data_IF_721751389047
#
_entry.id   IF_721751389047
#
_cell.length_a   1.000
_cell.length_b   1.000
_cell.length_c   1.000
_cell.angle_alpha   90.00
_cell.angle_beta   90.00
_cell.angle_gamma   90.00
#
_symmetry.space_group_name_H-M   'P 1'
#
loop_
_entity.id
_entity.type
_entity.pdbx_description
1 polymer ?
#
# COMPACT_ATOMS: atom_id res chain seq x y z
N UNK A 1 -14.99 17.86 16.86
CA UNK A 1 -15.42 17.39 18.21
C UNK A 1 -13.91 16.37 17.93
N UNK A 2 -13.42 15.90 19.01
CA UNK A 2 -12.60 14.53 19.56
C UNK A 2 -12.66 13.00 19.00
N UNK A 3 -12.20 12.77 17.84
CA UNK A 3 -12.20 11.52 17.44
C UNK A 3 -12.79 10.14 18.02
N UNK A 4 -14.01 9.25 17.76
CA UNK A 4 -14.50 8.16 18.72
C UNK A 4 -13.47 7.43 18.70
N UNK A 5 -13.35 5.98 19.52
CA UNK A 5 -12.04 5.24 19.59
C UNK A 5 -11.99 3.95 20.91
N UNK A 6 -11.29 3.03 20.85
CA UNK A 6 -11.45 1.72 21.62
C UNK A 6 -11.11 2.43 23.15
N UNK A 7 -11.39 1.94 24.05
CA UNK A 7 -10.88 2.46 25.51
C UNK A 7 -9.49 2.08 25.66
N UNK A 8 -8.78 2.94 26.39
CA UNK A 8 -7.50 3.38 26.80
C UNK A 8 -7.19 2.29 28.00
N UNK A 9 -6.45 1.38 27.97
CA UNK A 9 -5.82 1.04 29.73
C UNK A 9 -4.33 1.82 29.73
N UNK A 10 -4.27 1.95 31.27
CA UNK A 10 -3.32 2.60 31.76
C UNK A 10 -1.60 2.03 30.83
N UNK A 11 -1.04 3.49 30.56
CA UNK A 11 0.03 2.46 30.05
C UNK A 11 0.60 2.57 28.77
N UNK A 12 -0.77 1.41 28.15
CA UNK A 12 -0.30 0.91 26.86
C UNK A 12 -1.51 1.68 26.12
N UNK A 13 -2.67 2.01 26.65
CA UNK A 13 -3.64 2.83 25.97
C UNK A 13 -4.13 1.74 25.06
N UNK A 14 -4.66 1.73 23.97
CA UNK A 14 -5.34 1.15 23.17
C UNK A 14 -4.70 -0.25 22.26
N UNK A 15 -3.25 -0.59 22.38
CA UNK A 15 -2.66 -1.08 21.68
C UNK A 15 -3.21 -2.86 21.72
N UNK A 16 -3.30 -3.42 23.21
CA UNK A 16 -4.49 -4.76 23.43
C UNK A 16 -5.30 -4.97 22.25
N UNK A 17 -6.23 -3.87 21.46
CA UNK A 17 -7.17 -4.37 20.77
C UNK A 17 -6.36 -4.46 19.52
N UNK A 18 -5.14 -4.13 18.98
CA UNK A 18 -4.39 -4.75 18.00
C UNK A 18 -3.68 -6.01 18.25
N UNK A 19 -3.86 -6.92 19.31
CA UNK A 19 -3.20 -8.36 19.29
C UNK A 19 -4.29 -9.41 18.88
N UNK A 20 -3.70 -10.46 18.09
CA UNK A 20 -4.69 -11.57 17.69
C UNK A 20 -4.77 -11.63 16.44
N UNK A 21 -4.69 -10.42 15.76
CA UNK A 21 -4.81 -10.41 13.72
C UNK A 21 -4.04 -9.76 13.25
N UNK A 22 -3.49 -9.63 12.32
CA UNK A 22 -3.04 -8.37 11.66
C UNK A 22 -3.66 -6.91 11.66
N UNK A 23 -2.42 -6.09 11.69
CA UNK A 23 -3.13 -4.70 12.21
C UNK A 23 -4.26 -4.11 11.40
N UNK A 24 -3.80 -4.17 10.20
CA UNK A 24 -4.72 -3.40 9.13
C UNK A 24 -6.49 -3.97 8.69
N UNK A 25 -6.17 -5.32 9.34
CA UNK A 25 -7.90 -6.33 9.66
C UNK A 25 -8.34 -5.60 10.90
N UNK A 26 -7.48 -5.03 12.18
CA UNK A 26 -8.06 -4.88 13.19
C UNK A 26 -8.42 -3.69 13.02
N UNK A 27 -7.83 -2.44 12.09
CA UNK A 27 -7.89 -1.27 12.38
C UNK A 27 -9.50 -1.46 11.05
N UNK A 28 -9.95 -2.01 10.43
CA UNK A 28 -10.93 -1.86 9.05
C UNK A 28 -11.83 -2.40 10.52
N UNK A 29 -11.77 -3.48 11.50
CA UNK A 29 -12.85 -4.14 12.14
C UNK A 29 -13.26 -2.72 13.33
N UNK A 30 -12.51 -2.24 13.73
CA UNK A 30 -12.44 -1.05 14.56
C UNK A 30 -13.00 -0.02 14.07
N UNK A 31 -12.96 0.33 12.76
CA UNK A 31 -13.40 1.04 12.48
C UNK A 31 -15.29 1.31 11.79
N UNK A 32 -15.50 -0.18 11.77
CA UNK A 32 -16.64 -0.69 11.51
C UNK A 32 -17.50 -0.07 12.67
N UNK A 33 -16.75 -0.15 13.99
CA UNK A 33 -17.23 0.20 15.44
C UNK A 33 -17.71 1.57 15.71
N UNK A 34 -16.39 2.48 15.35
CA UNK A 34 -16.22 3.64 15.71
C UNK A 34 -16.28 4.55 14.60
N UNK A 35 -16.35 4.52 13.16
CA UNK A 35 -16.23 5.03 12.14
C UNK A 35 -15.11 5.35 11.23
N UNK A 36 -15.15 5.91 9.95
CA UNK A 36 -14.08 5.61 9.17
C UNK A 36 -12.88 6.58 9.42
N UNK A 37 -12.94 7.72 10.62
CA UNK A 37 -11.82 7.94 11.16
C UNK A 37 -12.43 7.69 12.81
N UNK A 38 -11.05 7.38 13.67
CA UNK A 38 -10.61 7.34 14.83
C UNK A 38 -9.76 7.44 15.34
N UNK A 39 -9.74 7.38 16.91
CA UNK A 39 -8.47 7.89 17.53
C UNK A 39 -8.53 6.17 17.91
N UNK A 40 -6.50 6.30 17.82
CA UNK A 40 -5.77 4.95 18.48
C UNK A 40 -5.00 5.46 19.31
N UNK A 41 -4.80 5.02 20.98
CA UNK A 41 -3.74 5.39 21.27
C UNK A 41 -2.65 4.87 21.65
N UNK A 42 -1.39 4.55 21.18
CA UNK A 42 -0.73 3.54 21.47
C UNK A 42 0.67 4.01 22.34
N UNK A 43 0.71 3.64 23.78
CA UNK A 43 1.41 4.13 24.91
C UNK A 43 0.91 5.79 24.59
N UNK A 44 2.02 6.63 25.04
CA UNK A 44 2.11 7.46 24.54
C UNK A 44 1.85 8.53 23.39
N UNK A 45 1.97 7.55 21.86
CA UNK A 45 1.52 8.05 20.82
C UNK A 45 0.04 8.24 20.63
N UNK A 46 -0.36 9.64 19.97
CA UNK A 46 -2.08 9.71 19.81
C UNK A 46 -1.35 9.42 18.15
N UNK A 47 -2.56 8.14 17.72
CA UNK A 47 -3.15 8.34 16.08
C UNK A 47 -4.45 8.44 15.83
N UNK A 48 -4.64 9.21 14.81
CA UNK A 48 -5.48 9.07 13.82
C UNK A 48 -5.82 8.18 12.96
N UNK A 49 -6.80 7.18 12.83
CA UNK A 49 -6.75 5.78 11.88
C UNK A 49 -7.70 6.30 11.03
N UNK A 50 -7.49 6.30 9.37
CA UNK A 50 -8.67 6.87 8.77
C UNK A 50 -8.54 5.53 7.82
N UNK A 51 -9.91 5.70 7.32
CA UNK A 51 -10.61 4.09 7.08
C UNK A 51 -11.77 4.77 5.55
N UNK A 52 -11.77 5.92 5.18
CA UNK A 52 -12.64 5.96 3.98
C UNK A 52 -11.52 6.98 3.03
N UNK A 53 -12.58 7.17 1.78
CA UNK A 53 -11.75 7.85 0.80
C UNK A 53 -11.64 9.45 1.12
N UNK A 54 -12.99 9.97 1.56
CA UNK A 54 -13.57 11.59 1.60
C UNK A 54 -12.33 11.80 2.65
N UNK A 55 -12.40 11.23 3.93
CA UNK A 55 -11.19 11.91 4.73
C UNK A 55 -9.62 11.46 4.43
N UNK A 56 -9.32 10.63 3.37
CA UNK A 56 -8.04 10.11 3.24
C UNK A 56 -7.68 11.70 1.97
N UNK A 57 -9.03 12.14 1.35
CA UNK A 57 -8.89 12.83 0.29
C UNK A 57 -8.66 14.55 1.29
N UNK A 58 -9.26 14.66 1.83
CA UNK A 58 -9.24 15.96 3.17
C UNK A 58 -7.94 16.05 3.53
N UNK A 59 -7.63 14.58 4.01
CA UNK A 59 -5.95 14.74 5.06
C UNK A 59 -5.18 14.95 3.80
N UNK A 60 -4.85 14.30 2.54
CA UNK A 60 -3.84 14.04 1.73
C UNK A 60 -4.16 15.29 0.52
N UNK A 61 -4.96 15.47 0.58
CA UNK A 61 -4.91 17.37 -0.75
C UNK A 61 -5.07 18.28 -0.09
N UNK A 62 -6.37 18.54 0.34
CA UNK A 62 -6.72 19.83 0.97
C UNK A 62 -5.97 20.20 2.41
N UNK A 63 -5.21 19.24 3.13
CA UNK A 63 -4.32 19.33 4.01
C UNK A 63 -3.20 19.05 4.45
N UNK A 64 -2.59 18.76 2.32
CA UNK A 64 -1.55 18.49 2.30
C UNK A 64 -0.14 18.14 2.66
N UNK A 65 0.21 19.87 3.04
CA UNK A 65 0.79 20.66 4.10
C UNK A 65 0.92 20.02 5.61
N UNK A 66 -0.13 20.21 5.34
CA UNK A 66 -0.46 20.18 7.50
C UNK A 66 -0.28 18.42 7.48
N UNK A 67 -0.22 17.62 7.08
CA UNK A 67 0.38 16.11 6.91
C UNK A 67 0.89 15.73 6.16
N UNK A 68 2.04 17.04 5.49
CA UNK A 68 3.47 16.32 4.49
C UNK A 68 4.66 15.65 5.27
N UNK A 69 4.58 16.01 6.90
CA UNK A 69 5.75 15.60 7.85
C UNK A 69 5.55 14.08 8.07
N UNK A 70 6.23 13.18 8.14
CA UNK A 70 6.52 12.17 8.69
C UNK A 70 6.94 11.81 10.27
N UNK A 71 6.69 11.36 10.78
CA UNK A 71 6.96 10.68 12.64
C UNK A 71 8.22 10.35 12.31
N UNK A 72 9.26 10.53 13.27
CA UNK A 72 10.73 9.55 13.54
C UNK A 72 11.25 8.87 14.28
N UNK A 73 10.38 7.73 13.85
CA UNK A 73 10.71 6.03 15.00
C UNK A 73 12.19 5.70 14.44
N UNK A 74 12.21 5.48 16.06
CA UNK A 74 13.87 5.16 16.42
C UNK A 74 14.22 3.95 15.71
N UNK A 75 13.53 3.13 15.12
CA UNK A 75 13.84 2.39 13.97
C UNK A 75 14.49 2.69 12.69
N UNK A 76 13.49 3.98 12.14
CA UNK A 76 14.20 4.66 11.16
C UNK A 76 15.57 5.80 11.33
N UNK A 77 15.61 6.22 12.33
CA UNK A 77 17.09 6.74 12.81
C UNK A 77 18.09 5.57 12.39
N UNK A 78 18.21 4.89 12.84
CA UNK A 78 19.07 3.30 12.45
C UNK A 78 19.40 3.03 11.09
N UNK A 79 17.86 2.68 10.41
CA UNK A 79 18.42 1.97 9.33
C UNK A 79 18.48 3.02 8.19
N UNK A 80 17.62 4.43 8.06
CA UNK A 80 17.41 5.20 6.95
C UNK A 80 18.49 6.75 7.09
N UNK A 81 19.91 6.54 7.52
CA UNK A 81 20.80 7.33 7.71
C UNK A 81 19.87 8.66 8.40
N UNK A 82 19.98 8.08 9.83
CA UNK A 82 19.17 9.55 10.41
C UNK A 82 17.82 10.14 9.90
N UNK A 83 17.11 9.51 9.14
CA UNK A 83 15.98 10.41 8.55
C UNK A 83 16.54 10.99 7.13
N UNK A 84 17.33 10.83 6.34
CA UNK A 84 18.43 12.14 5.68
C UNK A 84 18.08 11.29 4.31
N UNK A 85 16.93 10.10 3.77
CA UNK A 85 16.03 9.14 2.90
C UNK A 85 15.11 9.80 2.21
N UNK A 86 14.86 9.39 1.09
CA UNK A 86 13.60 10.44 0.76
C UNK A 86 12.13 9.75 1.46
N UNK A 87 12.33 9.00 2.24
CA UNK A 87 10.75 8.84 2.75
C UNK A 87 10.32 9.51 4.15
N UNK A 88 11.56 9.64 5.21
CA UNK A 88 11.50 10.07 6.27
C UNK A 88 12.15 11.19 6.34
N UNK A 89 12.93 11.99 5.51
CA UNK A 89 13.43 13.04 5.53
C UNK A 89 12.27 14.50 5.58
N UNK A 90 12.49 15.54 6.71
CA UNK A 90 10.96 16.81 7.23
C UNK A 90 11.31 17.20 5.94
N UNK A 91 9.89 17.59 6.39
CA UNK A 91 9.09 18.03 4.81
C UNK A 91 9.67 19.88 5.21
N UNK A 92 10.38 20.27 3.63
CA UNK A 92 11.40 21.26 3.44
C UNK A 92 11.85 21.02 2.50
N UNK A 93 12.72 21.98 2.29
CA UNK A 93 13.53 22.49 1.25
C UNK A 93 14.98 21.09 0.98
N UNK A 94 15.29 20.25 1.48
CA UNK A 94 16.09 19.24 1.42
C UNK A 94 15.03 18.02 1.21
N UNK A 95 14.09 17.99 1.18
CA UNK A 95 12.79 17.18 0.58
C UNK A 95 12.51 17.30 -0.22
N UNK A 96 12.08 18.32 -0.45
CA UNK A 96 11.72 19.67 -2.26
C UNK A 96 13.14 18.37 -3.35
N UNK A 97 14.13 18.87 -2.53
CA UNK A 97 15.19 19.01 -3.40
C UNK A 97 15.38 17.58 -4.11
N UNK A 98 15.17 16.53 -3.00
CA UNK A 98 15.41 15.01 -2.68
C UNK A 98 14.33 14.34 -4.25
N UNK A 99 13.26 14.71 -3.81
CA UNK A 99 12.29 14.25 -5.07
C UNK A 99 12.57 15.23 -5.81
N UNK A 100 12.45 15.86 -6.49
CA UNK A 100 12.81 16.43 -7.62
C UNK A 100 13.71 15.19 -8.44
N UNK A 101 15.47 15.55 -7.72
CA UNK A 101 16.13 14.51 -7.82
C UNK A 101 15.78 13.14 -8.51
N UNK A 102 14.91 12.41 -7.38
CA UNK A 102 13.80 11.23 -7.49
C UNK A 102 13.49 11.21 -9.23
N UNK A 103 12.29 12.43 -8.76
CA UNK A 103 11.05 12.01 -9.41
C UNK A 103 11.17 12.70 -11.08
N UNK A 104 12.26 13.37 -11.82
CA UNK A 104 13.31 13.77 -12.84
C UNK A 104 14.04 13.07 -13.17
N UNK A 105 14.90 13.08 -12.63
CA UNK A 105 16.52 12.41 -12.42
C UNK A 105 16.54 10.93 -12.26
N UNK A 106 15.96 10.09 -11.47
CA UNK A 106 15.66 9.05 -11.56
C UNK A 106 14.87 7.67 -11.76
N UNK A 107 13.58 8.38 -11.72
CA UNK A 107 12.02 7.43 -12.34
C UNK A 107 11.19 8.47 -12.65
N UNK A 108 11.77 9.37 -13.56
CA UNK A 108 11.09 9.82 -15.04
C UNK A 108 10.79 8.48 -15.45
N UNK A 109 9.63 8.85 -16.47
CA UNK A 109 8.89 7.55 -17.24
C UNK A 109 10.29 7.24 -18.19
N UNK A 110 10.63 8.56 -18.91
CA UNK A 110 11.75 8.20 -19.71
C UNK A 110 13.37 7.36 -19.50
N UNK A 111 13.87 8.10 -18.34
CA UNK A 111 14.48 7.05 -17.21
C UNK A 111 13.75 5.51 -17.01
N UNK A 112 12.82 5.27 -16.78
CA UNK A 112 12.37 4.05 -16.61
C UNK A 112 12.60 3.31 -17.85
N UNK A 113 12.22 4.21 -18.83
CA UNK A 113 11.72 3.03 -20.03
C UNK A 113 13.44 2.84 -21.14
N UNK A 114 14.60 3.79 -20.49
CA UNK A 114 16.20 3.79 -20.85
C UNK A 114 16.65 2.31 -20.16
N UNK A 115 16.54 2.25 -18.81
CA UNK A 115 17.03 0.78 -18.01
C UNK A 115 16.20 -0.40 -18.40
N UNK A 116 15.03 -0.53 -19.44
CA UNK A 116 14.30 -1.45 -19.98
C UNK A 116 15.81 -2.78 -20.16
N UNK A 117 16.42 -2.51 -20.71
CA UNK A 117 17.14 -3.81 -20.66
C UNK A 117 18.19 -4.65 -19.37
N UNK A 118 17.78 -3.19 -18.32
CA UNK A 118 19.09 -3.25 -17.10
C UNK A 118 17.62 -3.91 -16.01
N UNK A 119 16.49 -3.74 -16.29
CA UNK A 119 15.60 -3.94 -15.26
C UNK A 119 15.24 -5.97 -15.08
N UNK A 120 16.04 -6.84 -16.14
CA UNK A 120 16.24 -7.94 -15.98
C UNK A 120 16.93 -8.43 -15.20
N UNK A 121 17.98 -7.37 -14.54
CA UNK A 121 19.13 -7.88 -13.70
C UNK A 121 18.40 -6.83 -11.91
N UNK A 122 17.83 -7.14 -11.14
CA UNK A 122 17.12 -6.57 -10.09
C UNK A 122 18.29 -6.56 -9.10
N UNK A 123 18.75 -5.11 -8.89
CA UNK A 123 18.79 -4.56 -7.71
C UNK A 123 18.62 -2.74 -7.90
N UNK A 124 17.24 -2.46 -7.30
CA UNK A 124 17.62 -1.00 -7.03
C UNK A 124 16.77 -0.53 -5.82
N UNK A 125 17.08 -0.47 -4.43
CA UNK A 125 16.22 -0.24 -3.07
C UNK A 125 15.20 -0.54 -2.55
N UNK A 126 15.84 -1.12 -1.60
CA UNK A 126 14.91 -1.45 -0.18
C UNK A 126 13.12 -1.25 -0.15
N UNK A 127 13.03 -0.45 -0.65
CA UNK A 127 11.32 0.05 -0.79
C UNK A 127 11.12 -0.28 -1.89
N UNK A 128 11.96 -0.08 -2.81
CA UNK A 128 11.16 -0.50 -4.48
C UNK A 128 11.08 -2.64 -4.59
N UNK A 129 12.26 -3.06 -4.28
CA UNK A 129 12.41 -4.37 -3.97
C UNK A 129 11.20 -5.37 -3.19
N UNK A 130 11.10 -5.13 -2.27
CA UNK A 130 10.20 -5.77 -1.17
C UNK A 130 8.69 -5.47 -1.40
N UNK A 131 8.03 -4.18 -2.16
CA UNK A 131 7.49 -4.21 -2.55
C UNK A 131 6.52 -4.53 -3.93
N UNK A 132 7.63 -4.63 -4.55
CA UNK A 132 7.12 -4.78 -6.04
C UNK A 132 7.34 -6.73 -6.21
N UNK A 133 8.10 -7.04 -5.04
CA UNK A 133 8.51 -8.70 -4.84
C UNK A 133 7.01 -9.09 -4.50
N UNK A 134 6.79 -8.36 -3.07
CA UNK A 134 5.40 -8.71 -2.79
C UNK A 134 3.93 -8.79 -3.84
N UNK A 135 4.08 -7.93 -4.76
CA UNK A 135 3.12 -7.44 -5.74
C UNK A 135 2.66 -8.68 -6.65
N UNK A 136 4.13 -9.07 -7.22
CA UNK A 136 4.80 -9.85 -8.12
C UNK A 136 3.76 -10.94 -7.18
N UNK A 137 4.13 -11.85 -6.47
CA UNK A 137 3.81 -13.07 -5.40
C UNK A 137 2.39 -12.99 -5.96
N UNK A 138 1.73 -11.88 -5.00
CA UNK A 138 -0.18 -11.98 -5.03
C UNK A 138 -0.34 -11.84 -6.21
N UNK A 139 0.05 -11.31 -7.07
CA UNK A 139 -0.21 -11.17 -8.63
C UNK A 139 -0.60 -12.74 -9.33
N UNK A 140 0.88 -13.47 -9.01
CA UNK A 140 1.28 -14.81 -9.97
C UNK A 140 0.07 -15.72 -8.34
N UNK A 141 -0.37 -15.30 -7.26
CA UNK A 141 -1.16 -16.29 -6.81
C UNK A 141 -2.73 -16.06 -7.23
N UNK A 142 -3.01 -14.74 -7.75
CA UNK A 142 -4.44 -14.95 -8.19
C UNK A 142 -4.45 -15.45 -9.29
N UNK A 143 -3.23 -14.68 -9.65
CA UNK A 143 -3.68 -15.60 -11.61
C UNK A 143 -3.91 -16.99 -11.97
N UNK A 144 -2.89 -18.06 -10.99
CA UNK A 144 -3.25 -19.34 -10.53
C UNK A 144 -4.48 -19.77 -10.40
N UNK A 145 -5.34 -18.78 -9.32
CA UNK A 145 -6.55 -19.21 -9.30
C UNK A 145 -7.09 -18.04 -10.13
N UNK A 146 -7.20 -17.58 -11.02
CA UNK A 146 -7.90 -17.30 -12.09
C UNK A 146 -6.73 -17.09 -13.57
N UNK A 147 -7.28 -17.44 -14.97
CA UNK A 147 -6.70 -17.46 -15.62
C UNK A 147 -6.68 -16.55 -17.21
N UNK A 148 -7.78 -15.68 -16.75
CA UNK A 148 -8.54 -15.39 -17.95
C UNK A 148 -8.71 -13.73 -18.39
N UNK A 149 -7.74 -13.29 -17.65
CA UNK A 149 -8.09 -11.65 -17.85
C UNK A 149 -6.69 -10.94 -18.20
N UNK A 150 -6.60 -10.30 -18.92
CA UNK A 150 -5.59 -9.25 -19.30
C UNK A 150 -4.58 -9.15 -18.02
N UNK A 151 -2.84 -9.08 -18.28
CA UNK A 151 -1.94 -9.03 -17.42
C UNK A 151 -2.25 -7.26 -16.34
N UNK A 152 -2.56 -6.88 -17.15
CA UNK A 152 -2.45 -5.34 -16.42
C UNK A 152 -3.81 -4.79 -15.31
N UNK A 153 -4.76 -5.29 -16.27
CA UNK A 153 -6.10 -5.13 -15.56
C UNK A 153 -6.23 -6.23 -13.81
N UNK A 154 -4.95 -7.90 -14.29
CA UNK A 154 -4.98 -8.11 -12.94
C UNK A 154 -3.49 -7.80 -11.89
N UNK A 155 -2.55 -6.92 -12.82
CA UNK A 155 -2.30 -6.53 -11.50
C UNK A 155 -2.71 -5.38 -10.55
N UNK A 156 -3.62 -4.83 -11.62
CA UNK A 156 -4.76 -3.27 -10.72
C UNK A 156 -5.25 -3.72 -9.66
N UNK A 157 -6.01 -4.60 -9.87
CA UNK A 157 -7.21 -5.94 -9.42
C UNK A 157 -6.11 -6.32 -7.66
N UNK A 158 -4.64 -7.09 -7.97
CA UNK A 158 -4.32 -7.41 -7.25
C UNK A 158 -3.69 -6.17 -6.24
N UNK A 159 -3.11 -5.10 -6.63
CA UNK A 159 -2.77 -3.96 -5.83
C UNK A 159 -3.80 -3.40 -4.91
N UNK A 160 -4.90 -3.13 -5.00
CA UNK A 160 -6.45 -3.36 -5.10
C UNK A 160 -6.48 -3.94 -3.37
N UNK A 161 -6.70 -5.44 -3.75
CA UNK A 161 -6.79 -6.11 -2.92
C UNK A 161 -5.60 -7.19 -1.79
N UNK A 162 -3.88 -6.65 -2.60
CA UNK A 162 -2.85 -6.93 -1.65
C UNK A 162 -1.97 -6.11 -1.73
N UNK A 163 -2.38 -4.67 -1.42
CA UNK A 163 -1.92 -3.61 -1.17
C UNK A 163 0.07 -3.75 -0.46
N UNK A 164 1.00 -3.32 -0.70
CA UNK A 164 2.27 -4.19 -0.06
C UNK A 164 2.22 -3.29 1.10
N UNK A 165 1.62 -2.35 1.26
CA UNK A 165 1.62 -1.13 2.35
C UNK A 165 0.48 -0.73 2.97
N UNK A 166 -0.46 -1.85 3.70
CA UNK A 166 -2.09 -1.48 3.51
C UNK A 166 -2.15 -0.44 4.28
N UNK A 167 -1.62 0.12 5.15
CA UNK A 167 -1.89 1.05 6.42
C UNK A 167 -0.90 2.84 5.68
N UNK A 168 -0.41 2.15 4.58
CA UNK A 168 0.57 3.49 3.85
C UNK A 168 1.74 3.74 5.48
N UNK A 169 2.97 4.50 4.46
CA UNK A 169 3.53 4.61 6.09
C UNK A 169 2.81 6.01 6.85
N UNK A 170 3.05 6.31 7.87
CA UNK A 170 2.26 7.41 8.90
C UNK A 170 2.19 8.94 8.15
N UNK A 171 2.06 9.79 8.41
CA UNK A 171 2.17 11.27 8.38
C UNK A 171 2.04 11.65 9.56
N UNK A 172 2.50 12.90 9.91
CA UNK A 172 2.44 13.42 11.53
C UNK A 172 1.91 15.14 11.18
N UNK A 173 0.75 15.09 12.21
CA UNK A 173 0.09 16.61 12.27
C UNK A 173 1.10 17.71 12.73
N UNK A 174 1.16 18.76 11.84
CA UNK A 174 1.74 20.30 12.41
C UNK A 174 0.91 20.90 12.72
N UNK A 175 -0.19 21.09 12.40
CA UNK A 175 -0.87 22.19 12.68
C UNK A 175 -2.45 21.40 13.72
N UNK A 176 -3.05 22.12 14.18
CA UNK A 176 -4.13 21.77 14.57
C UNK A 176 -4.99 22.19 13.40
N UNK A 177 -5.51 21.08 12.92
CA UNK A 177 -7.02 21.23 11.87
C UNK A 177 -7.86 20.12 12.51
N UNK A 178 -9.36 20.43 11.30
CA UNK A 178 -10.38 19.57 11.28
C UNK A 178 -10.66 18.45 10.00
N UNK A 179 -10.31 17.10 10.67
CA UNK A 179 -10.98 16.87 9.24
C UNK A 179 -12.26 16.11 9.75
N UNK A 180 -13.21 15.69 8.42
CA UNK A 180 -14.60 15.21 8.37
C UNK A 180 -15.12 15.38 10.19
N UNK A 181 -15.06 16.56 10.74
CA UNK A 181 -16.24 16.97 12.08
C UNK A 181 -15.09 17.33 12.74
N UNK A 182 -13.55 16.31 12.68
CA UNK A 182 -13.16 15.86 13.99
C UNK A 182 -11.75 16.83 14.37
N UNK A 183 -11.51 17.49 15.37
CA UNK A 183 -10.24 17.64 15.31
C UNK A 183 -8.95 16.97 15.81
N UNK A 184 -8.00 17.28 15.02
CA UNK A 184 -6.51 16.81 15.10
C UNK A 184 -6.05 17.91 15.82
N UNK A 185 -4.47 17.31 16.64
CA UNK A 185 -4.53 18.46 17.04
C UNK A 185 -2.86 17.81 16.66
N UNK A 186 -1.74 18.60 16.75
CA UNK A 186 -0.38 18.28 16.73
C UNK A 186 0.25 17.38 17.06
N UNK A 187 1.43 17.08 16.35
CA UNK A 187 1.77 15.83 16.76
C UNK A 187 1.20 14.61 16.87
N UNK A 188 -0.33 14.49 16.10
CA UNK A 188 -1.07 13.10 16.12
C UNK A 188 -0.79 12.85 14.70
N UNK A 189 -0.28 11.12 14.70
CA UNK A 189 -0.12 10.23 13.89
C UNK A 189 -1.27 10.28 12.94
N UNK A 190 -0.84 9.92 11.62
CA UNK A 190 -2.09 9.82 10.55
C UNK A 190 -1.93 8.73 9.89
N UNK A 191 -2.31 7.86 10.09
CA UNK A 191 -2.67 6.64 9.78
C UNK A 191 -4.16 6.24 8.45
N UNK A 192 -3.43 5.90 7.11
CA UNK A 192 -4.64 4.99 6.22
C UNK A 192 -4.31 4.15 6.11
N UNK A 193 -5.49 3.97 6.20
CA UNK A 193 -5.66 2.23 5.97
C UNK A 193 -6.03 1.60 4.54
N UNK A 194 -5.87 2.32 3.66
CA UNK A 194 -5.61 1.70 2.32
C UNK A 194 -6.43 0.42 1.76
N UNK A 195 -6.06 -0.79 2.65
CA UNK A 195 -6.20 -2.03 2.42
C UNK A 195 -8.27 -2.41 3.10
N UNK A 196 -8.35 -1.28 4.11
CA UNK A 196 -9.92 -1.09 4.17
C UNK A 196 -10.45 -0.27 3.19
N UNK A 197 -10.14 0.55 2.95
CA UNK A 197 -10.73 1.84 1.65
C UNK A 197 -10.74 0.86 0.05
N UNK A 198 -9.55 0.50 -0.28
CA UNK A 198 -10.31 -0.27 -0.90
C UNK A 198 -10.98 -1.73 -1.29
N UNK A 199 -11.58 -1.73 -0.18
CA UNK A 199 -12.26 -3.25 0.39
C UNK A 199 -13.99 -2.62 0.74
N UNK A 200 -13.95 -1.17 0.84
CA UNK A 200 -15.28 -0.57 0.73
C UNK A 200 -16.72 -0.98 0.12
N UNK A 201 -17.29 -1.90 0.85
CA UNK A 201 -18.60 -2.04 -0.31
C UNK A 201 -19.22 -0.98 -1.02
N UNK A 202 -18.85 -0.05 -0.12
CA UNK A 202 -19.75 1.43 -0.69
C UNK A 202 -18.81 2.20 -2.42
N UNK A 203 -17.57 1.59 -2.28
CA UNK A 203 -16.87 2.07 -3.42
C UNK A 203 -16.79 1.15 -4.11
N UNK A 204 -16.49 -0.36 -3.85
CA UNK A 204 -16.34 -1.40 -4.92
C UNK A 204 -17.68 -2.14 -4.69
N UNK A 205 -18.16 -2.84 -5.96
CA UNK A 205 -19.08 -4.15 -6.07
C UNK A 205 -18.55 -5.33 -5.86
N UNK A 206 -18.69 -6.00 -5.32
CA UNK A 206 -18.21 -7.36 -4.77
C UNK A 206 -16.84 -7.25 -3.84
N UNK A 207 -16.52 -6.11 -3.10
CA UNK A 207 -15.48 -5.44 -2.70
C UNK A 207 -13.92 -6.53 -2.17
N UNK A 208 -14.76 -7.65 -1.67
CA UNK A 208 -13.38 -8.38 -1.48
C UNK A 208 -13.54 -9.50 -2.24
N UNK A 209 -14.36 -9.79 -3.46
CA UNK A 209 -13.96 -10.69 -4.58
C UNK A 209 -12.03 -9.98 -5.91
N UNK A 210 -11.61 -11.50 -6.14
CA UNK A 210 -10.69 -10.67 -7.10
C UNK A 210 -11.44 -10.63 -8.35
N UNK A 211 -11.29 -9.61 -9.27
CA UNK A 211 -12.66 -8.92 -10.05
C UNK A 211 -11.78 -8.34 -11.17
N UNK A 212 -10.87 -8.84 -11.96
CA UNK A 212 -9.73 -7.71 -12.69
C UNK A 212 -10.57 -7.07 -13.79
N UNK A 213 -11.91 -7.57 -14.11
CA UNK A 213 -12.47 -7.31 -15.44
C UNK A 213 -13.05 -5.24 -15.50
N UNK A 214 -13.35 -5.36 -13.74
CA UNK A 214 -13.56 -3.62 -13.06
C UNK A 214 -12.50 -2.93 -13.49
N UNK A 215 -11.39 -3.27 -14.37
CA UNK A 215 -10.38 -2.10 -14.73
C UNK A 215 -9.71 -2.12 -16.21
N UNK A 216 -10.69 -3.29 -16.71
CA UNK A 216 -10.79 -3.27 -18.18
C UNK A 216 -12.28 -1.90 -18.54
N UNK A 217 -11.76 -0.38 -19.46
CA UNK A 217 -12.86 0.26 -19.84
C UNK A 217 -12.90 0.97 -18.62
N UNK A 218 -12.83 0.98 -17.66
CA UNK A 218 -13.06 1.84 -16.67
C UNK A 218 -11.61 2.96 -16.35
N UNK A 219 -12.05 4.02 -15.80
CA UNK A 219 -11.45 5.15 -15.59
C UNK A 219 -10.13 5.46 -14.01
N UNK A 220 -10.54 4.83 -13.13
CA UNK A 220 -10.32 4.97 -11.76
C UNK A 220 -8.68 4.09 -11.81
N UNK A 221 -7.97 5.49 -11.37
CA UNK A 221 -6.30 4.28 -11.26
C UNK A 221 -5.79 4.91 -9.74
N UNK A 222 -4.60 3.92 -9.86
CA UNK A 222 -3.92 4.28 -8.52
C UNK A 222 -2.83 5.72 -8.26
N UNK A 223 -3.20 6.31 -9.17
CA UNK A 223 -2.03 7.62 -9.46
C UNK A 223 -2.36 8.85 -8.34
N UNK A 224 -3.60 8.81 -7.30
CA UNK A 224 -3.90 9.27 -6.21
C UNK A 224 -4.78 10.77 -6.34
N UNK A 225 -5.35 10.39 -7.53
CA UNK A 225 -6.83 11.57 -7.88
C UNK A 225 -8.50 10.59 -7.34
N UNK A 226 -8.38 8.98 -7.22
CA UNK A 226 -9.31 8.31 -7.03
C UNK A 226 -8.91 7.68 -5.96
N UNK A 227 -9.23 7.91 -4.23
CA UNK A 227 -9.13 7.99 -3.34
C UNK A 227 -9.62 6.37 -2.57
N UNK A 228 -10.60 5.70 -3.29
CA UNK A 228 -10.73 4.34 -3.26
C UNK A 228 -10.15 3.02 -3.39
N UNK A 229 -8.84 4.00 -4.72
CA UNK A 229 -7.67 3.33 -5.08
C UNK A 229 -6.50 4.25 -4.71
N UNK A 230 -6.16 4.21 -3.73
CA UNK A 230 -4.69 4.75 -3.36
C UNK A 230 -3.50 4.10 -2.68
N UNK A 231 -2.91 2.71 -3.51
CA UNK A 231 -2.08 1.72 -3.10
C UNK A 231 -0.48 2.60 -3.50
N UNK A 232 -0.60 3.52 -3.72
CA UNK A 232 0.90 4.43 -3.25
C UNK A 232 0.80 5.46 -3.13
N UNK A 233 -0.30 5.55 -2.38
CA UNK A 233 -0.72 6.89 -1.58
C UNK A 233 -1.06 8.43 -2.34
N UNK A 234 -1.34 9.76 -2.09
CA UNK A 234 -1.61 10.78 -2.98
C UNK A 234 -1.16 11.99 -2.38
N UNK A 235 -1.36 12.94 -2.67
CA UNK A 235 -0.59 14.14 -2.28
C UNK A 235 0.90 14.58 -2.51
N UNK A 236 1.79 15.21 -1.70
CA UNK A 236 2.79 15.74 -1.64
C UNK A 236 3.73 14.83 -1.42
N UNK A 237 3.39 13.34 -0.54
CA UNK A 237 4.15 12.03 -0.41
C UNK A 237 3.88 11.00 -0.82
N UNK A 238 2.84 11.19 -2.24
CA UNK A 238 2.23 9.71 -3.18
C UNK A 238 3.85 8.97 -3.60
N UNK A 239 3.99 8.05 -3.56
CA UNK A 239 4.89 7.12 -3.69
C UNK A 239 5.70 7.78 -5.12
N UNK A 240 7.34 8.18 -4.92
CA UNK A 240 7.94 8.78 -6.80
C UNK A 240 8.34 7.30 -7.50
N UNK A 241 8.11 6.54 -6.94
CA UNK A 241 8.38 4.85 -7.46
C UNK A 241 7.35 4.37 -8.19
N UNK A 242 6.10 5.05 -8.37
CA UNK A 242 4.82 4.51 -9.24
C UNK A 242 5.23 3.26 -10.50
N UNK A 243 5.89 4.88 -11.50
CA UNK A 243 5.95 4.36 -12.68
C UNK A 243 7.00 3.03 -12.65
N UNK A 244 8.03 2.87 -12.07
CA UNK A 244 9.24 2.49 -12.19
C UNK A 244 8.44 0.96 -11.55
N UNK A 245 8.10 1.40 -9.95
CA UNK A 245 7.15 -0.33 -9.79
C UNK A 245 6.08 -1.15 -10.51
N UNK A 246 5.29 -0.04 -11.42
CA UNK A 246 4.44 -1.22 -11.54
C UNK A 246 4.98 -1.56 -13.57
N UNK A 247 5.62 -0.86 -13.95
CA UNK A 247 6.75 -1.92 -14.34
C UNK A 247 7.37 -2.39 -14.71
N UNK A 248 7.62 -3.07 -13.46
CA UNK A 248 8.68 -3.80 -12.89
C UNK A 248 7.88 -5.51 -12.59
N UNK A 249 6.60 -4.95 -12.03
CA UNK A 249 5.05 -6.00 -11.34
C UNK A 249 4.88 -6.37 -13.34
N UNK A 250 4.43 -5.42 -13.85
CA UNK A 250 4.10 -5.68 -15.51
C UNK A 250 4.87 -6.54 -15.96
N UNK A 251 6.44 -6.37 -16.41
CA UNK A 251 7.32 -7.00 -17.26
C UNK A 251 7.46 -8.15 -15.90
N UNK A 252 7.96 -8.30 -15.12
CA UNK A 252 7.58 -9.51 -13.89
C UNK A 252 6.69 -10.74 -14.55
N UNK A 253 5.82 -9.97 -14.53
CA UNK A 253 4.33 -10.84 -14.87
C UNK A 253 4.03 -11.33 -16.23
N UNK A 254 4.48 -10.54 -17.49
CA UNK A 254 5.19 -10.86 -19.09
C UNK A 254 5.59 -11.60 -18.93
N UNK A 255 6.68 -12.12 -18.41
CA UNK A 255 8.30 -12.86 -18.54
C UNK A 255 7.54 -14.10 -18.12
N UNK A 256 7.17 -13.89 -16.74
CA UNK A 256 6.11 -15.55 -16.52
C UNK A 256 5.74 -16.09 -17.05
N UNK A 257 4.55 -15.41 -17.52
CA UNK A 257 3.00 -15.96 -17.92
C UNK A 257 3.41 -16.33 -19.59
N UNK A 258 4.58 -15.32 -20.07
CA UNK A 258 4.50 -15.85 -22.02
C UNK A 258 5.87 -16.85 -21.99
N UNK A 259 6.01 -17.29 -21.27
CA UNK A 259 6.97 -18.37 -21.32
C UNK A 259 6.84 -19.77 -20.70
N UNK A 260 5.96 -19.67 -19.35
CA UNK A 260 5.28 -20.69 -18.85
C UNK A 260 3.94 -20.92 -18.53
N UNK A 261 3.32 -22.05 -18.39
CA UNK A 261 2.49 -22.54 -17.55
C UNK A 261 2.63 -23.15 -16.58
N UNK A 262 1.57 -22.60 -15.60
CA UNK A 262 2.16 -22.90 -14.08
C UNK A 262 1.33 -23.92 -13.21
N UNK A 263 1.29 -24.73 -12.68
CA UNK A 263 0.80 -25.93 -11.99
C UNK A 263 1.24 -24.98 -10.44
N UNK A 264 0.32 -25.64 -9.41
CA UNK A 264 0.55 -26.13 -8.51
C UNK A 264 1.17 -27.83 -8.39
N UNK A 265 1.71 -27.87 -6.72
CA UNK A 265 2.27 -28.58 -6.83
C UNK A 265 1.72 -29.51 -6.10
N UNK A 266 1.99 -30.86 -6.03
CA UNK A 266 1.18 -32.08 -5.47
C UNK A 266 0.19 -32.12 -5.98
N UNK A 267 -0.68 -31.97 -7.13
CA UNK A 267 -1.96 -32.30 -7.45
C UNK A 267 -3.07 -31.11 -6.58
N UNK A 268 -2.79 -29.86 -5.91
CA UNK A 268 -3.32 -29.01 -5.10
C UNK A 268 -4.03 -28.24 -6.11
N UNK A 269 -5.54 -28.03 -5.54
CA UNK A 269 -6.14 -27.19 -6.45
C UNK A 269 -5.75 -26.17 -5.89
N UNK A 270 -6.76 -24.97 -7.05
CA UNK A 270 -6.23 -23.89 -6.23
C UNK A 270 -7.43 -22.82 -5.77
N UNK A 271 -8.28 -23.56 -5.38
CA UNK A 271 -9.45 -22.76 -4.27
C UNK A 271 -8.80 -23.39 -2.90
N UNK A 272 -7.73 -24.05 -2.80
CA UNK A 272 -6.99 -25.00 -1.61
C UNK A 272 -5.56 -23.61 -1.34
N UNK A 273 -4.79 -22.95 -2.20
CA UNK A 273 -4.14 -22.14 -1.95
C UNK A 273 -4.34 -21.53 -0.87
N UNK A 274 -2.91 -21.22 0.03
CA UNK A 274 -3.51 -20.32 0.95
C UNK A 274 -2.87 -19.30 0.90
N UNK A 275 -4.29 -17.92 1.10
CA UNK A 275 -3.97 -16.38 0.53
C UNK A 275 -3.93 -15.37 2.29
N UNK A 276 -3.60 -16.34 3.37
CA UNK A 276 -3.60 -15.50 4.30
C UNK A 276 -2.07 -14.84 4.40
N UNK A 277 -2.14 -13.54 4.86
CA UNK A 277 -1.19 -12.66 4.85
C UNK A 277 -0.23 -12.63 6.27
N UNK A 278 1.24 -12.24 6.33
CA UNK A 278 1.74 -11.91 7.18
C UNK A 278 2.03 -10.44 7.49
N UNK A 279 2.24 -10.14 8.72
CA UNK A 279 2.72 -8.78 9.13
C UNK A 279 4.23 -8.59 9.12
N UNK A 280 4.38 -6.97 8.39
CA UNK A 280 5.69 -7.09 7.94
C UNK A 280 6.24 -5.35 7.64
N UNK A 281 7.40 -5.22 7.24
CA UNK A 281 7.24 -4.26 5.84
C UNK A 281 6.22 -4.11 5.15
N UNK A 282 6.47 -4.92 4.03
CA UNK A 282 5.38 -5.58 3.08
C UNK A 282 3.90 -6.48 4.51
N UNK A 283 2.94 -6.42 3.52
CA UNK A 283 1.61 -7.08 3.13
C UNK A 283 1.84 -8.53 2.22
N UNK A 284 3.06 -9.41 2.79
CA UNK A 284 3.34 -10.77 1.91
C UNK A 284 2.28 -11.73 2.56
N UNK A 285 2.95 -12.85 1.65
CA UNK A 285 2.30 -14.11 1.83
C UNK A 285 2.43 -14.79 2.67
N UNK A 286 1.60 -15.49 4.05
CA UNK A 286 1.96 -16.19 5.07
C UNK A 286 2.97 -17.38 4.82
N UNK A 287 2.54 -17.80 3.90
CA UNK A 287 3.11 -19.09 3.12
C UNK A 287 3.65 -18.76 1.78
N UNK A 288 4.47 -18.64 1.70
CA UNK A 288 5.53 -18.56 0.40
C UNK A 288 4.67 -18.82 -1.01
N UNK A 289 4.86 -18.30 -2.40
CA UNK A 289 4.27 -19.03 -3.32
C UNK A 289 5.10 -20.15 -3.87
N UNK A 290 4.85 -21.66 -3.91
CA UNK A 290 5.50 -22.40 -4.73
C UNK A 290 4.88 -23.15 -5.99
N UNK A 291 5.52 -22.72 -7.18
CA UNK A 291 4.99 -23.24 -8.27
C UNK A 291 5.76 -24.11 -8.86
N UNK A 292 5.12 -25.21 -10.06
CA UNK A 292 5.82 -25.25 -11.05
C UNK A 292 5.80 -25.28 -12.38
N UNK A 293 6.81 -24.44 -13.25
CA UNK A 293 6.56 -23.77 -14.46
C UNK A 293 6.53 -25.47 -15.52
N UNK A 294 6.02 -25.04 -16.50
CA UNK A 294 5.29 -26.10 -17.31
C UNK A 294 5.69 -24.89 -18.96
N UNK A 295 6.97 -25.58 -19.80
CA UNK A 295 7.18 -24.61 -20.84
C UNK A 295 5.74 -24.55 -21.57
N UNK A 296 5.92 -23.43 -21.82
CA UNK A 296 4.90 -22.79 -22.84
C UNK A 296 4.83 -23.19 -24.13
N UNK A 297 4.49 -24.08 -24.81
CA UNK A 297 4.43 -24.18 -26.13
C UNK A 297 3.51 -23.24 -27.01
N UNK A 298 3.33 -22.39 -27.82
CA UNK A 298 2.50 -22.10 -28.73
C UNK A 298 2.37 -22.71 -29.45
N UNK A 299 1.05 -23.40 -29.84
CA UNK A 299 0.95 -23.88 -31.06
C UNK A 299 0.52 -23.16 -32.07
#
# INVERSE_FOLDING_TARGET
>A
MSAPGPMKLPIIGSMHRLLGSLPHHRLRDLAKKYGPIMHLQQGQVSNIVISSPEAAKEAMTTHDITFAQRPFPLAASIFMYNFKDIEFVAHGDSWRQLRKICTTELLSTKRVQSFRSIREEEDLFLAGSESSSTAIEWAMSEMVKNSRVMEKAQAEETLRLHPPVPSLLPRECREAVEISGYEITINTKVIVNVWAIARDPNCWIEAERFHPERFIDNSVDFKGNDFEFISFGAGRRTCPGTAFGMAVVELSLANLLYNFDWKLPNGMEPHLLDMSESFGASARRKIGLCLIPIPYHPC
#
